data_IF_861501037482
#
_entry.id   IF_861501037482
#
_cell.length_a   1.000
_cell.length_b   1.000
_cell.length_c   1.000
_cell.angle_alpha   90.00
_cell.angle_beta   90.00
_cell.angle_gamma   90.00
#
_symmetry.space_group_name_H-M   'P 1'
#
loop_
_entity.id
_entity.type
_entity.pdbx_description
1 polymer ?
#
# COMPACT_ATOMS: atom_id res chain seq x y z
N UNK A 1 -21.47 20.42 9.22
CA UNK A 1 -19.95 19.94 9.59
C UNK A 1 -19.76 19.80 7.61
N UNK A 2 -18.76 20.20 6.99
CA UNK A 2 -18.64 19.82 5.52
C UNK A 2 -17.50 18.56 5.56
N UNK A 3 -17.94 17.00 5.45
CA UNK A 3 -16.83 16.07 5.69
C UNK A 3 -16.07 16.19 4.72
N UNK A 4 -14.63 16.72 4.35
CA UNK A 4 -14.25 16.87 3.12
C UNK A 4 -13.71 15.36 3.35
N UNK A 5 -13.48 14.64 2.02
CA UNK A 5 -13.42 13.68 1.36
C UNK A 5 -11.61 13.35 1.52
N UNK A 6 -11.60 12.92 2.02
CA UNK A 6 -9.62 12.57 2.49
C UNK A 6 -9.34 12.09 1.09
N UNK A 7 -8.24 13.04 0.40
CA UNK A 7 -7.32 13.26 -0.74
C UNK A 7 -6.31 11.93 -0.36
N UNK A 8 -6.13 10.79 -1.26
CA UNK A 8 -4.53 10.01 -0.59
C UNK A 8 -3.45 10.77 -1.63
N UNK A 9 -2.18 10.57 -0.72
CA UNK A 9 -0.87 10.24 -2.00
C UNK A 9 -1.00 8.88 -2.76
N UNK A 10 -1.04 8.92 -3.74
CA UNK A 10 -0.74 7.67 -4.35
C UNK A 10 0.42 6.99 -5.30
N UNK A 11 0.62 6.15 -4.31
CA UNK A 11 2.43 5.25 -4.92
C UNK A 11 2.30 4.13 -5.56
N UNK A 12 2.86 4.41 -6.88
CA UNK A 12 2.92 3.50 -8.01
C UNK A 12 4.50 2.59 -7.99
N UNK A 13 3.79 1.39 -7.33
CA UNK A 13 5.47 0.44 -7.53
C UNK A 13 5.60 -0.65 -8.43
N UNK A 14 6.25 -0.69 -8.83
CA UNK A 14 6.63 -1.87 -9.45
C UNK A 14 7.52 -2.87 -9.12
N UNK A 15 7.37 -4.58 -9.36
CA UNK A 15 8.23 -5.69 -8.54
C UNK A 15 9.91 -5.36 -9.57
N UNK A 16 10.85 -5.55 -8.44
CA UNK A 16 11.78 -5.33 -8.75
C UNK A 16 12.75 -7.19 -8.59
N UNK A 17 13.47 -7.61 -9.10
CA UNK A 17 14.12 -8.74 -8.96
C UNK A 17 12.94 -9.65 -8.81
N UNK A 18 12.02 -10.07 -9.58
CA UNK A 18 10.78 -11.33 -9.70
C UNK A 18 11.74 -12.57 -9.55
N UNK A 19 10.87 -13.20 -8.83
CA UNK A 19 11.51 -14.29 -8.68
C UNK A 19 12.91 -14.90 -7.83
N UNK A 20 13.42 -14.08 -7.75
CA UNK A 20 14.57 -13.91 -6.75
C UNK A 20 14.18 -14.30 -5.41
N UNK A 21 13.41 -13.76 -4.50
CA UNK A 21 13.15 -14.19 -3.57
C UNK A 21 11.74 -15.30 -3.29
N UNK A 22 11.87 -16.29 -2.58
CA UNK A 22 10.69 -17.05 -2.69
C UNK A 22 9.69 -16.80 -1.73
N UNK A 23 9.22 -15.77 -0.54
CA UNK A 23 8.92 -15.52 0.02
C UNK A 23 8.05 -13.79 0.41
N UNK A 24 9.13 -12.87 -0.25
CA UNK A 24 9.19 -11.45 -0.31
C UNK A 24 8.79 -11.15 -1.72
N UNK A 25 8.58 -10.08 -1.85
CA UNK A 25 8.65 -8.87 -3.30
C UNK A 25 9.12 -7.98 -2.76
N UNK A 26 9.99 -7.16 -3.39
CA UNK A 26 10.62 -6.01 -3.66
C UNK A 26 9.99 -5.09 -4.54
N UNK A 27 9.42 -3.95 -4.33
CA UNK A 27 9.10 -3.34 -4.84
C UNK A 27 9.53 -1.75 -5.12
N UNK A 28 9.63 -1.22 -6.18
CA UNK A 28 10.68 0.10 -6.63
C UNK A 28 9.56 1.31 -7.30
N UNK A 29 9.38 2.67 -6.26
CA UNK A 29 8.54 4.01 -6.76
C UNK A 29 9.13 3.86 -8.07
N UNK A 30 8.00 3.76 -9.08
CA UNK A 30 7.85 4.22 -10.50
C UNK A 30 7.47 6.21 -10.58
N UNK A 31 6.12 6.36 -9.65
CA UNK A 31 5.55 7.60 -9.29
C UNK A 31 4.65 7.68 -8.34
N UNK A 32 4.68 9.29 -7.88
CA UNK A 32 3.95 9.58 -6.86
C UNK A 32 2.97 10.27 -7.65
N UNK A 33 1.55 10.59 -7.22
CA UNK A 33 0.21 11.44 -7.65
C UNK A 33 -0.17 11.98 -6.99
N UNK A 34 -0.67 13.57 -6.96
CA UNK A 34 -1.37 13.78 -5.87
C UNK A 34 -0.82 14.59 -4.59
N UNK A 35 0.58 14.94 -4.48
CA UNK A 35 1.72 15.29 -3.78
C UNK A 35 3.17 14.61 -3.93
N UNK A 36 4.34 14.92 -2.98
CA UNK A 36 5.10 14.12 -2.46
C UNK A 36 5.14 13.04 -1.96
N UNK A 37 6.10 12.37 -2.26
CA UNK A 37 6.45 10.85 -1.78
C UNK A 37 6.30 10.96 -0.64
N UNK A 38 5.97 10.28 0.54
CA UNK A 38 5.12 9.76 1.51
C UNK A 38 6.16 8.29 2.22
N UNK A 39 6.17 7.93 1.15
CA UNK A 39 7.20 6.13 1.89
C UNK A 39 8.32 6.31 0.80
N UNK A 40 9.22 5.16 0.97
CA UNK A 40 10.65 4.96 0.83
C UNK A 40 10.26 5.01 -0.82
N UNK A 41 11.73 5.04 -1.33
CA UNK A 41 11.81 4.86 -2.74
C UNK A 41 11.49 3.14 -2.97
N UNK A 42 12.07 1.93 -1.80
CA UNK A 42 11.84 0.65 -1.88
C UNK A 42 11.33 0.15 -1.00
N UNK A 43 10.04 -0.43 -1.22
CA UNK A 43 9.49 -1.44 -0.07
C UNK A 43 9.42 -2.98 -0.66
N UNK A 44 9.47 -3.27 0.76
CA UNK A 44 9.07 -5.03 1.07
C UNK A 44 8.21 -5.46 1.41
N UNK A 45 7.50 -6.34 0.78
CA UNK A 45 5.91 -6.71 1.52
C UNK A 45 6.72 -8.22 1.40
N UNK A 46 6.57 -9.00 2.45
CA UNK A 46 6.26 -10.65 2.78
C UNK A 46 5.38 -11.20 3.08
N UNK A 47 4.56 -12.20 2.85
CA UNK A 47 3.50 -12.53 3.53
C UNK A 47 4.17 -13.18 5.16
N UNK A 48 2.80 -12.82 6.02
CA UNK A 48 2.49 -13.35 7.14
C UNK A 48 3.21 -14.55 7.73
N UNK A 49 4.08 -14.96 8.54
CA UNK A 49 4.12 -16.08 9.26
C UNK A 49 3.23 -16.69 10.15
N UNK A 50 2.09 -16.48 10.57
CA UNK A 50 1.83 -16.31 12.10
C UNK A 50 2.79 -15.62 13.09
N UNK A 51 3.33 -15.17 12.94
CA UNK A 51 3.96 -14.28 13.95
C UNK A 51 3.41 -13.13 15.09
N UNK A 52 2.56 -12.70 14.69
CA UNK A 52 1.72 -11.60 15.21
C UNK A 52 -0.16 -11.83 15.58
N UNK A 53 -0.03 -11.79 16.79
CA UNK A 53 -1.53 -11.77 17.61
C UNK A 53 -2.72 -11.30 16.34
N UNK A 54 -2.41 -10.56 15.54
CA UNK A 54 -3.26 -9.67 14.86
C UNK A 54 -3.47 -10.15 13.86
N UNK A 55 -2.83 -11.28 13.44
CA UNK A 55 -2.84 -11.76 11.83
C UNK A 55 -3.01 -11.55 10.76
N UNK A 56 -2.35 -10.49 10.52
CA UNK A 56 -1.67 -9.96 9.39
C UNK A 56 -1.51 -10.19 7.90
N UNK A 57 -1.91 -10.59 6.87
CA UNK A 57 -1.69 -11.31 5.62
C UNK A 57 -0.74 -11.16 5.23
N UNK A 58 0.12 -9.90 5.11
CA UNK A 58 1.75 -9.41 4.73
C UNK A 58 1.84 -8.10 5.84
N UNK A 59 3.34 -8.16 5.54
CA UNK A 59 4.25 -7.31 6.23
C UNK A 59 4.66 -6.10 4.99
N UNK A 60 4.65 -5.06 5.42
CA UNK A 60 4.98 -4.34 4.27
C UNK A 60 6.51 -3.37 5.56
N UNK A 61 7.33 -3.24 4.51
CA UNK A 61 8.92 -2.57 5.77
C UNK A 61 9.33 -1.53 4.18
N UNK A 62 9.75 -0.27 5.16
CA UNK A 62 10.52 0.82 3.87
C UNK A 62 11.91 0.93 4.20
N UNK A 63 12.99 0.92 3.01
CA UNK A 63 14.15 1.31 3.07
C UNK A 63 14.64 2.37 3.04
N UNK A 64 15.91 2.75 3.99
CA UNK A 64 16.52 4.38 4.46
C UNK A 64 17.03 4.44 3.60
N UNK A 65 17.65 3.57 2.13
CA UNK A 65 18.92 3.76 1.45
C UNK A 65 20.37 2.72 2.03
N UNK A 66 20.40 2.55 3.10
CA UNK A 66 20.72 1.20 3.59
C UNK A 66 20.48 0.13 3.82
N UNK A 67 19.82 -0.10 4.52
CA UNK A 67 18.68 -1.04 5.38
C UNK A 67 17.49 -0.98 4.97
N UNK A 68 16.56 -2.19 5.50
CA UNK A 68 15.42 -2.35 5.56
C UNK A 68 14.93 -1.64 7.14
N UNK A 69 13.68 -1.19 7.14
CA UNK A 69 13.94 -0.26 8.50
C UNK A 69 12.84 -1.40 9.56
N UNK A 70 13.11 -1.42 10.65
CA UNK A 70 12.39 -1.73 11.66
C UNK A 70 12.09 -0.90 12.78
N UNK A 71 10.71 -0.75 13.67
CA UNK A 71 10.05 -2.05 13.47
C UNK A 71 9.54 -1.65 11.74
N UNK A 72 8.80 -3.04 11.46
CA UNK A 72 8.24 -2.65 9.91
C UNK A 72 7.07 -1.66 9.80
N UNK A 73 6.82 -0.92 8.95
CA UNK A 73 6.09 0.14 8.38
C UNK A 73 4.45 -0.33 9.04
N UNK A 74 3.65 -1.66 8.73
CA UNK A 74 2.78 -1.81 8.98
C UNK A 74 2.33 -3.33 8.72
N UNK A 75 1.66 -3.90 9.31
CA UNK A 75 0.45 -5.32 8.74
C UNK A 75 -0.18 -4.65 8.02
N UNK A 76 -0.35 -5.98 6.77
CA UNK A 76 -1.83 -5.76 5.85
C UNK A 76 -3.12 -6.80 6.21
N UNK A 77 -4.30 -6.16 6.30
CA UNK A 77 -5.43 -7.10 6.65
C UNK A 77 -6.21 -7.13 5.55
N UNK A 78 -6.66 -8.01 5.51
CA UNK A 78 -7.91 -8.48 4.30
C UNK A 78 -8.89 -7.57 4.05
N UNK A 79 -9.26 -6.93 2.82
CA UNK A 79 -10.72 -6.07 2.93
C UNK A 79 -11.62 -7.15 2.10
N UNK A 80 -12.65 -6.65 2.11
CA UNK A 80 -13.69 -7.50 1.00
C UNK A 80 -13.59 -7.66 -0.21
N UNK A 81 -12.36 -6.15 -1.01
CA UNK A 81 -12.29 -6.51 -2.61
C UNK A 81 -10.58 -7.08 -2.83
N UNK A 82 -10.70 -7.85 -3.73
CA UNK A 82 -9.72 -8.88 -4.23
C UNK A 82 -8.63 -7.92 -4.50
N UNK A 83 -7.68 -8.67 -3.78
CA UNK A 83 -6.40 -8.12 -3.87
C UNK A 83 -5.96 -6.91 -3.48
N UNK A 84 -6.91 -6.00 -2.25
CA UNK A 84 -6.87 -5.01 -1.53
C UNK A 84 -6.80 -4.64 -0.07
N UNK A 85 -5.90 -4.22 0.23
CA UNK A 85 -5.42 -4.57 1.67
C UNK A 85 -5.53 -3.34 2.67
N UNK A 86 -5.88 -3.17 4.23
CA UNK A 86 -5.75 -2.33 4.57
C UNK A 86 -4.70 -2.10 5.73
N UNK A 87 -3.90 -0.92 5.53
CA UNK A 87 -3.04 -1.27 7.08
C UNK A 87 -2.97 0.80 7.63
N UNK A 88 -1.97 0.75 8.52
CA UNK A 88 -1.74 2.02 9.17
C UNK A 88 -0.74 2.37 9.32
N UNK A 89 -0.54 3.57 9.70
CA UNK A 89 1.10 4.43 10.07
C UNK A 89 0.60 5.26 11.51
N UNK A 90 2.12 5.00 11.93
CA UNK A 90 1.85 6.10 12.81
C UNK A 90 0.96 6.08 14.24
N UNK A 91 0.39 4.70 14.62
CA UNK A 91 -0.76 4.13 15.36
C UNK A 91 -1.72 4.39 15.02
N UNK A 92 -2.13 4.53 14.18
CA UNK A 92 -3.38 4.65 12.79
C UNK A 92 -3.62 6.35 12.96
N UNK A 93 -2.66 6.75 13.34
CA UNK A 93 -2.94 8.11 12.25
C UNK A 93 -2.98 8.47 10.44
N UNK A 94 -2.32 7.36 10.28
CA UNK A 94 -2.60 7.63 8.39
C UNK A 94 -2.98 6.30 8.39
N UNK A 95 -3.96 6.22 7.15
CA UNK A 95 -4.40 4.97 6.76
C UNK A 95 -3.64 4.54 5.65
N UNK A 96 -3.42 3.45 5.72
CA UNK A 96 -2.96 2.75 4.46
C UNK A 96 -3.67 2.02 3.17
N UNK A 97 -3.81 1.89 2.29
CA UNK A 97 -5.09 1.34 1.55
C UNK A 97 -3.52 0.90 0.32
N UNK A 98 -3.27 -0.78 0.34
CA UNK A 98 -2.27 -1.21 -0.45
C UNK A 98 -3.52 -1.85 -1.45
N UNK A 99 -2.90 -1.86 -3.08
CA UNK A 99 -3.90 -2.71 -4.12
C UNK A 99 -2.62 -3.27 -4.63
N UNK A 100 -2.90 -5.09 -4.96
CA UNK A 100 -1.79 -5.43 -5.67
C UNK A 100 -2.88 -5.31 -6.96
N UNK A 101 -2.00 -5.73 -8.51
CA UNK A 101 -2.56 -5.99 -9.89
C UNK A 101 -1.60 -6.97 -10.63
N UNK A 102 -2.07 -7.59 -11.90
CA UNK A 102 -0.85 -7.99 -12.84
C UNK A 102 -0.17 -8.88 -11.90
N UNK A 103 -0.47 -10.16 -11.31
CA UNK A 103 -0.13 -11.05 -10.53
C UNK A 103 0.44 -10.56 -9.67
N UNK A 104 0.49 -9.27 -8.76
CA UNK A 104 1.29 -8.95 -7.94
C UNK A 104 2.96 -8.30 -8.79
N UNK A 105 2.57 -8.12 -9.62
CA UNK A 105 3.78 -7.25 -10.22
C UNK A 105 3.31 -5.90 -10.10
N UNK A 106 2.15 -4.91 -9.91
CA UNK A 106 2.57 -3.71 -9.63
C UNK A 106 1.76 -3.97 -8.33
N UNK A 107 1.72 -2.78 -7.61
CA UNK A 107 1.32 -2.26 -6.32
C UNK A 107 1.30 -0.69 -6.41
N UNK A 108 0.37 -0.55 -6.04
CA UNK A 108 -0.89 0.67 -5.76
C UNK A 108 -1.10 0.70 -4.15
N UNK A 109 -0.22 2.04 -3.65
CA UNK A 109 -0.26 2.52 -2.16
C UNK A 109 -1.25 3.66 -2.40
N UNK A 110 -1.99 3.79 -1.38
CA UNK A 110 -3.01 5.29 -1.28
C UNK A 110 -2.67 5.15 0.38
N UNK A 111 -2.20 6.71 0.41
CA UNK A 111 -1.44 6.69 1.62
C UNK A 111 -2.52 8.30 2.18
N UNK A 112 -3.64 8.11 3.15
CA UNK A 112 -4.52 9.05 3.67
C UNK A 112 -3.82 9.42 4.78
N UNK A 113 -2.87 10.37 4.57
CA UNK A 113 -2.03 11.41 5.84
C UNK A 113 -3.51 12.37 6.81
N UNK A 114 -2.68 12.36 8.14
CA UNK A 114 -3.79 12.36 9.19
C UNK A 114 -4.63 12.07 9.23
N UNK A 115 -5.44 11.00 8.53
CA UNK A 115 -6.33 10.56 8.40
C UNK A 115 -7.00 8.91 8.69
N UNK A 116 -7.64 9.04 9.48
CA UNK A 116 -7.96 7.58 9.87
C UNK A 116 -9.29 6.94 10.18
N UNK A 117 -9.81 5.71 9.13
CA UNK A 117 -10.81 4.87 9.71
C UNK A 117 -11.44 3.71 9.95
N UNK A 118 -12.52 3.40 10.93
CA UNK A 118 -12.93 1.33 10.54
C UNK A 118 -13.27 1.11 10.02
N UNK A 119 -14.58 2.19 9.16
CA UNK A 119 -15.31 1.87 8.36
C UNK A 119 -14.46 2.38 6.99
N UNK A 120 -14.36 1.62 6.25
CA UNK A 120 -13.77 1.63 4.77
C UNK A 120 -14.62 1.73 3.49
N UNK A 121 -16.15 1.84 3.76
CA UNK A 121 -16.72 2.05 2.85
C UNK A 121 -16.80 2.71 1.70
N UNK A 122 -16.84 4.73 2.31
CA UNK A 122 -16.18 5.36 1.42
C UNK A 122 -14.83 5.20 0.62
N UNK A 123 -13.97 5.16 1.60
CA UNK A 123 -12.41 4.78 1.34
C UNK A 123 -12.55 4.02 -0.50
N UNK A 124 -13.50 2.65 0.28
CA UNK A 124 -12.87 1.42 -1.12
C UNK A 124 -13.56 2.01 -2.02
N UNK A 125 -14.54 2.95 -2.09
CA UNK A 125 -15.32 3.60 -3.46
C UNK A 125 -14.47 4.49 -3.80
N UNK A 126 -13.65 4.91 -3.64
CA UNK A 126 -12.61 6.12 -3.87
C UNK A 126 -11.54 5.27 -4.84
N UNK A 127 -11.08 4.57 -3.83
CA UNK A 127 -9.24 3.79 -4.39
C UNK A 127 -10.00 3.03 -5.63
N UNK A 128 -11.52 2.14 -5.77
CA UNK A 128 -11.80 1.43 -7.10
C UNK A 128 -12.25 2.34 -8.48
N UNK A 129 -12.41 3.62 -7.74
CA UNK A 129 -13.07 4.93 -9.00
C UNK A 129 -11.38 5.24 -9.44
N UNK A 130 -10.12 5.30 -8.93
CA UNK A 130 -8.97 5.80 -9.47
C UNK A 130 -8.59 4.64 -9.98
N UNK A 131 -8.27 3.69 -9.79
CA UNK A 131 -8.10 2.45 -10.42
C UNK A 131 -8.33 2.04 -12.28
N UNK A 132 -9.82 2.65 -12.52
CA UNK A 132 -9.85 2.78 -13.69
C UNK A 132 -9.72 3.42 -14.33
N UNK A 133 -8.52 4.54 -14.35
CA UNK A 133 -7.96 5.79 -14.46
C UNK A 133 -6.71 5.41 -14.62
N UNK A 134 -5.89 4.38 -13.80
CA UNK A 134 -4.68 3.69 -13.58
C UNK A 134 -4.79 3.08 -14.32
N UNK A 135 -5.34 2.29 -14.92
CA UNK A 135 -5.31 0.74 -16.11
C UNK A 135 -5.02 1.55 -17.04
N UNK A 136 -5.70 2.30 -17.94
CA UNK A 136 -5.50 2.84 -18.72
C UNK A 136 -4.15 3.36 -19.31
N UNK A 137 -3.37 4.14 -18.12
CA UNK A 137 -2.21 4.58 -18.33
C UNK A 137 -0.80 2.92 -18.26
N UNK A 138 -1.77 2.11 -17.81
CA UNK A 138 -0.48 1.11 -18.09
C UNK A 138 -0.55 0.40 -19.29
N UNK A 139 -2.04 0.07 -20.23
CA UNK A 139 -2.02 0.48 -21.68
C UNK A 139 -1.29 0.67 -22.96
N UNK A 140 -0.62 1.46 -22.52
CA UNK A 140 0.08 2.36 -23.51
C UNK A 140 1.49 2.01 -23.78
#
# INVERSE_FOLDING_TARGET
>A
MATQTPQPVTHVYKEINAGKYKSVKHYELQRTLNGTPLLSHLLNVSKDRMCAKSSPLFWVQTHNGKKWVKPRLTGLFKTPYKDTYKGDAMDKKHLIIVKFFDNYDYMIVYYFKDYYTKDLHSVLSLVNASIKETSTLTNQ
#
